data_IF_152232279667
#
_entry.id   IF_152232279667
#
_cell.length_a   1.000
_cell.length_b   1.000
_cell.length_c   1.000
_cell.angle_alpha   90.00
_cell.angle_beta   90.00
_cell.angle_gamma   90.00
#
_symmetry.space_group_name_H-M   'P 1'
#
loop_
_entity.id
_entity.type
_entity.pdbx_description
1 polymer ?
#
# COMPACT_ATOMS: atom_id res chain seq x y z
N UNK A 1 -38.14 37.24 2.17
CA UNK A 1 -37.70 36.42 0.87
C UNK A 1 -35.81 36.00 0.93
N UNK A 2 -35.16 36.90 1.64
CA UNK A 2 -34.11 36.43 2.08
C UNK A 2 -33.68 35.43 3.01
N UNK A 3 -34.64 35.25 3.84
CA UNK A 3 -34.69 34.28 5.24
C UNK A 3 -35.03 32.76 4.54
N UNK A 4 -36.05 32.62 3.70
CA UNK A 4 -36.18 31.48 2.78
C UNK A 4 -35.30 30.77 1.47
N UNK A 5 -34.66 31.98 1.36
CA UNK A 5 -33.23 31.60 0.44
C UNK A 5 -32.03 31.22 1.38
N UNK A 6 -31.96 31.86 2.43
CA UNK A 6 -31.16 31.08 3.32
C UNK A 6 -31.48 29.53 3.77
N UNK A 7 -32.23 29.73 4.12
CA UNK A 7 -32.46 28.45 4.68
C UNK A 7 -32.88 26.84 3.34
N UNK A 8 -32.99 27.26 1.90
CA UNK A 8 -32.91 26.82 0.94
C UNK A 8 -31.10 26.13 0.78
N UNK A 9 -30.62 27.44 0.84
CA UNK A 9 -28.76 27.15 0.36
C UNK A 9 -28.43 26.20 2.04
N UNK A 10 -28.87 26.59 2.97
CA UNK A 10 -28.43 25.44 3.87
C UNK A 10 -29.06 23.95 3.79
N UNK A 11 -29.83 23.55 3.24
CA UNK A 11 -30.53 22.26 2.99
C UNK A 11 -29.90 21.54 2.11
N UNK A 12 -29.51 22.80 0.70
CA UNK A 12 -28.84 22.19 -0.43
C UNK A 12 -27.88 21.87 -0.35
N UNK A 13 -26.75 22.59 1.15
CA UNK A 13 -25.42 22.21 0.86
C UNK A 13 -25.50 21.21 1.90
N UNK A 14 -26.21 20.47 2.70
CA UNK A 14 -26.72 19.54 3.51
C UNK A 14 -26.57 18.40 2.70
N UNK A 15 -27.34 18.52 1.78
CA UNK A 15 -27.71 17.20 0.97
C UNK A 15 -26.49 17.21 -0.18
N UNK A 16 -25.93 18.16 -0.40
CA UNK A 16 -24.30 18.12 -1.33
C UNK A 16 -23.43 17.05 -0.29
N UNK A 17 -23.46 17.66 0.98
CA UNK A 17 -22.17 17.20 1.58
C UNK A 17 -22.72 15.51 1.93
N UNK A 18 -24.12 15.13 1.78
CA UNK A 18 -24.66 13.95 2.51
C UNK A 18 -24.36 13.03 1.15
N UNK A 19 -24.46 13.20 -0.37
CA UNK A 19 -24.47 12.88 -1.56
C UNK A 19 -22.81 12.61 -1.65
N UNK A 20 -21.82 13.48 -1.51
CA UNK A 20 -20.71 13.39 -1.62
C UNK A 20 -20.07 12.41 -0.54
N UNK A 21 -20.60 12.26 1.10
CA UNK A 21 -20.11 11.01 1.83
C UNK A 21 -20.91 9.31 1.10
N UNK A 22 -22.11 9.79 0.88
CA UNK A 22 -22.57 8.22 -0.21
C UNK A 22 -21.62 8.30 -1.41
N UNK A 23 -21.44 8.83 -2.01
CA UNK A 23 -20.17 8.66 -3.19
C UNK A 23 -19.16 8.01 -3.00
N UNK A 24 -18.24 8.73 -1.68
CA UNK A 24 -17.11 8.02 -0.99
C UNK A 24 -17.48 7.01 -0.73
N UNK A 25 -18.41 6.27 0.08
CA UNK A 25 -18.29 5.49 0.12
C UNK A 25 -18.58 4.33 -0.03
N UNK A 26 -19.79 4.67 -1.57
CA UNK A 26 -19.47 3.42 -3.22
C UNK A 26 -18.24 3.17 -3.31
N UNK A 27 -17.80 4.48 -3.60
CA UNK A 27 -16.01 4.13 -4.11
C UNK A 27 -15.25 3.81 -3.68
N UNK A 28 -15.32 3.45 -2.29
CA UNK A 28 -14.67 2.73 -1.48
C UNK A 28 -15.18 0.68 -1.51
N UNK A 29 -16.49 0.49 -1.40
CA UNK A 29 -16.73 -0.26 -1.54
C UNK A 29 -16.35 -1.26 -3.13
N UNK A 30 -16.45 -0.55 -3.73
CA UNK A 30 -15.84 -0.63 -5.24
C UNK A 30 -14.87 -0.95 -5.23
N UNK A 31 -13.43 -0.11 -4.86
CA UNK A 31 -11.99 -0.87 -5.18
C UNK A 31 -11.92 -1.74 -3.55
N UNK A 32 -12.82 -2.10 -2.59
CA UNK A 32 -12.75 -3.58 -1.93
C UNK A 32 -13.22 -4.50 -3.10
N UNK A 33 -13.89 -4.46 -3.54
CA UNK A 33 -14.07 -5.40 -4.46
C UNK A 33 -13.34 -5.69 -5.56
N UNK A 34 -13.04 -4.68 -6.19
CA UNK A 34 -12.00 -4.96 -7.00
C UNK A 34 -10.50 -5.94 -6.64
N UNK A 35 -9.98 -5.30 -5.42
CA UNK A 35 -9.87 -5.87 -4.62
C UNK A 35 -9.42 -7.42 -4.44
N UNK A 36 -10.77 -7.76 -4.20
CA UNK A 36 -11.47 -8.93 -3.59
C UNK A 36 -11.02 -9.99 -4.97
N UNK A 37 -11.42 -9.32 -6.18
CA UNK A 37 -11.23 -10.01 -7.34
C UNK A 37 -9.80 -9.83 -8.19
N UNK A 38 -9.16 -9.30 -7.34
CA UNK A 38 -7.64 -9.02 -8.00
C UNK A 38 -7.10 -10.45 -6.99
N UNK A 39 -6.90 -10.73 -5.74
CA UNK A 39 -6.73 -11.50 -4.73
C UNK A 39 -7.23 -12.64 -4.55
N UNK A 40 -8.34 -13.75 -4.89
CA UNK A 40 -9.22 -14.58 -5.05
C UNK A 40 -8.66 -15.58 -3.81
N UNK A 41 -7.40 -16.03 -4.22
CA UNK A 41 -6.99 -17.03 -3.48
C UNK A 41 -6.68 -16.53 -2.01
N UNK A 42 -6.44 -15.45 -1.31
CA UNK A 42 -6.65 -15.60 -0.15
C UNK A 42 -7.42 -15.10 0.96
N UNK A 43 -7.89 -15.59 1.79
CA UNK A 43 -8.68 -14.96 2.46
C UNK A 43 -8.47 -13.46 3.34
N UNK A 44 -9.20 -12.66 3.56
CA UNK A 44 -9.06 -11.05 3.58
C UNK A 44 -10.32 -10.82 4.98
N UNK A 45 -10.14 -9.74 5.13
CA UNK A 45 -11.22 -8.89 6.42
C UNK A 45 -11.09 -7.59 5.86
N UNK A 46 -12.17 -7.11 5.73
CA UNK A 46 -11.87 -5.59 5.61
C UNK A 46 -12.30 -4.90 6.55
N UNK A 47 -11.37 -4.13 6.48
CA UNK A 47 -10.36 -2.73 8.19
C UNK A 47 -10.49 -1.50 7.42
N UNK A 48 -10.67 -0.55 8.62
CA UNK A 48 -10.91 0.89 8.77
C UNK A 48 -9.76 1.15 9.09
N UNK A 49 -9.07 2.08 9.01
CA UNK A 49 -8.06 2.98 9.48
C UNK A 49 -8.41 3.89 10.70
N UNK A 50 -8.19 3.45 12.16
CA UNK A 50 -8.78 3.98 13.19
C UNK A 50 -7.83 5.21 13.73
N UNK A 51 -6.78 4.80 13.49
CA UNK A 51 -5.79 5.79 14.06
C UNK A 51 -4.49 5.88 13.66
N UNK A 52 -3.94 7.30 13.20
CA UNK A 52 -2.69 7.41 12.49
C UNK A 52 -1.52 7.53 13.94
N UNK A 53 -0.05 7.02 14.03
CA UNK A 53 0.73 7.35 14.48
C UNK A 53 1.41 9.29 15.06
N UNK A 54 1.10 9.68 15.94
CA UNK A 54 1.73 11.28 15.66
C UNK A 54 2.70 11.71 15.72
N UNK A 55 3.95 11.14 15.35
CA UNK A 55 5.11 10.87 15.55
C UNK A 55 5.80 10.87 14.05
N UNK A 56 4.89 9.73 13.46
CA UNK A 56 5.59 9.29 11.66
C UNK A 56 4.34 9.52 11.28
N UNK A 57 3.53 9.82 10.52
CA UNK A 57 2.36 10.44 9.78
C UNK A 57 1.59 8.70 8.86
N UNK A 58 3.10 8.49 7.87
CA UNK A 58 3.17 7.94 7.10
C UNK A 58 3.84 6.29 7.67
N UNK A 59 4.58 5.78 8.61
CA UNK A 59 4.84 4.44 8.19
C UNK A 59 4.37 3.80 9.49
N UNK A 60 3.68 4.27 10.06
CA UNK A 60 2.23 3.24 11.12
C UNK A 60 0.93 3.65 10.99
N UNK A 61 0.23 2.97 11.13
CA UNK A 61 -1.37 2.77 11.49
C UNK A 61 -1.95 2.11 12.55
N UNK A 62 -3.18 2.18 12.94
CA UNK A 62 -4.26 1.04 13.50
C UNK A 62 -5.27 1.27 12.75
N UNK A 63 -6.13 -0.15 12.57
CA UNK A 63 -6.90 -0.66 11.91
C UNK A 63 -7.86 -1.33 13.28
N UNK A 64 -9.10 -1.29 13.16
CA UNK A 64 -10.41 -1.17 13.78
C UNK A 64 -10.82 -2.84 13.60
N UNK A 65 -9.82 -3.83 13.21
CA UNK A 65 -9.87 -5.50 13.25
C UNK A 65 -8.48 -6.34 13.96
N UNK A 66 -9.34 -6.78 14.29
CA UNK A 66 -7.82 -7.63 15.41
C UNK A 66 -8.23 -9.10 15.34
N UNK A 67 -7.53 -10.03 16.70
CA UNK A 67 -7.41 -11.35 16.63
C UNK A 67 -8.84 -12.16 16.72
N UNK A 68 -10.07 -11.26 17.28
CA UNK A 68 -11.16 -11.74 17.71
C UNK A 68 -11.85 -11.69 15.45
N UNK A 69 -11.48 -10.44 14.68
CA UNK A 69 -11.38 -11.19 13.26
C UNK A 69 -10.86 -11.53 12.73
N UNK A 70 -9.56 -12.60 12.92
CA UNK A 70 -8.96 -13.04 12.79
C UNK A 70 -7.45 -12.73 12.42
N UNK A 71 -7.27 -11.03 12.28
CA UNK A 71 -6.40 -10.59 11.92
C UNK A 71 -4.95 -11.19 13.40
N UNK A 72 -3.78 -11.10 13.18
CA UNK A 72 -3.16 -11.66 13.42
C UNK A 72 -1.42 -10.84 13.11
N UNK A 73 -0.68 -10.76 13.92
CA UNK A 73 0.57 -10.38 13.39
C UNK A 73 1.43 -11.38 12.21
N UNK A 74 2.52 -10.59 11.30
CA UNK A 74 2.47 -10.88 10.00
C UNK A 74 1.93 -11.29 8.90
N UNK A 75 0.37 -11.00 9.22
CA UNK A 75 -0.50 -10.69 8.08
C UNK A 75 -0.08 -9.02 7.10
N UNK A 76 -0.43 -9.18 5.77
CA UNK A 76 -0.86 -8.29 4.98
C UNK A 76 -1.48 -7.35 5.04
N UNK A 77 -1.60 -6.54 4.43
CA UNK A 77 -2.45 -5.12 4.70
C UNK A 77 -2.61 -4.49 3.12
N UNK A 78 -3.23 -4.79 2.32
CA UNK A 78 -3.77 -3.92 1.02
C UNK A 78 -4.74 -2.96 0.90
N UNK A 79 -4.48 -1.99 0.33
CA UNK A 79 -5.12 -0.93 -0.05
C UNK A 79 -4.85 -0.73 -1.99
N UNK A 80 -6.22 0.12 -2.06
CA UNK A 80 -6.24 0.25 -3.81
C UNK A 80 -5.75 -0.83 -4.59
N UNK A 81 -4.81 -1.13 -5.01
CA UNK A 81 -4.11 -2.15 -6.08
C UNK A 81 -3.08 -3.08 -5.34
N UNK A 82 -2.45 -2.66 -4.38
CA UNK A 82 -1.27 -3.17 -3.75
C UNK A 82 -1.01 -3.45 -2.42
N UNK A 83 -0.21 -3.61 -2.08
CA UNK A 83 0.31 -3.41 -0.97
C UNK A 83 0.69 -2.45 0.11
N UNK A 84 -0.26 -2.31 1.13
CA UNK A 84 0.18 -1.08 1.96
C UNK A 84 1.22 -1.38 2.98
N UNK A 85 1.57 -2.74 3.42
CA UNK A 85 2.36 -2.84 4.73
C UNK A 85 1.60 -4.42 5.48
N UNK A 86 2.30 -4.45 6.87
CA UNK A 86 2.35 -5.68 7.54
C UNK A 86 1.66 -5.69 8.79
N UNK A 87 0.89 -6.20 9.80
CA UNK A 87 0.53 -5.98 10.64
C UNK A 87 1.85 -6.17 11.48
N UNK A 88 2.04 -5.74 12.69
CA UNK A 88 3.04 -6.01 13.78
C UNK A 88 2.74 -6.15 14.58
N UNK A 89 1.47 -5.83 15.28
CA UNK A 89 1.20 -6.03 16.36
C UNK A 89 -0.90 -6.22 16.36
N UNK A 90 -1.02 -7.45 16.86
CA UNK A 90 -2.42 -7.31 16.94
C UNK A 90 -3.20 -7.60 18.66
N UNK A 91 -3.76 -6.64 18.95
CA UNK A 91 -4.97 -6.81 19.87
C UNK A 91 -6.44 -7.65 19.44
N UNK A 92 -7.01 -7.36 20.61
CA UNK A 92 -8.36 -8.62 20.28
C UNK A 92 -8.92 -7.53 19.11
N UNK A 93 -9.25 -6.07 19.17
CA UNK A 93 -10.05 -5.55 18.39
C UNK A 93 -9.71 -4.60 17.72
N UNK A 94 -8.03 -4.99 17.79
CA UNK A 94 -7.22 -3.41 16.50
C UNK A 94 -6.02 -4.76 16.09
N UNK A 95 -5.27 -3.61 15.36
CA UNK A 95 -4.12 -4.09 14.89
C UNK A 95 -3.48 -3.46 14.95
N UNK A 96 -1.92 -3.04 14.35
CA UNK A 96 -1.11 -2.12 14.23
C UNK A 96 -0.52 -2.90 12.47
N UNK A 97 -0.34 -1.50 12.10
CA UNK A 97 0.40 -1.63 10.37
C UNK A 97 1.55 -0.97 10.55
N UNK A 98 2.71 -1.53 10.13
CA UNK A 98 3.75 -0.98 9.81
C UNK A 98 3.86 -1.08 7.91
N UNK A 99 4.15 0.15 7.51
CA UNK A 99 3.69 0.45 6.52
C UNK A 99 5.08 0.59 5.12
N UNK A 100 4.84 -0.39 4.37
CA UNK A 100 6.07 -0.38 3.62
C UNK A 100 7.38 0.54 3.26
N UNK A 101 6.58 1.69 3.24
CA UNK A 101 7.27 3.00 3.09
C UNK A 101 8.34 3.34 4.30
N UNK A 102 8.32 2.93 5.59
CA UNK A 102 8.81 3.37 6.76
C UNK A 102 10.20 2.70 6.61
N UNK A 103 11.52 3.18 6.91
CA UNK A 103 12.94 3.07 6.68
C UNK A 103 13.11 2.22 7.22
N UNK A 104 12.23 0.90 8.23
CA UNK A 104 12.47 -0.40 8.69
C UNK A 104 12.04 -1.11 8.13
N UNK A 105 11.04 -0.81 6.99
CA UNK A 105 10.43 -1.98 5.98
C UNK A 105 11.04 -2.30 4.73
N UNK A 106 11.65 -3.93 4.99
CA UNK A 106 11.93 -4.68 3.64
C UNK A 106 10.99 -5.78 3.49
N UNK A 107 10.72 -5.07 2.04
CA UNK A 107 9.96 -6.16 1.12
C UNK A 107 10.65 -7.48 0.10
N UNK A 108 10.87 -8.52 0.18
CA UNK A 108 11.28 -8.95 -1.08
C UNK A 108 10.47 -9.03 -2.48
N UNK A 109 10.93 -8.60 -3.19
CA UNK A 109 10.06 -8.19 -4.37
C UNK A 109 10.29 -9.24 -5.68
N UNK A 110 9.70 -9.18 -6.82
CA UNK A 110 10.21 -9.42 -7.84
C UNK A 110 9.54 -8.77 -8.97
N UNK A 111 10.56 -8.48 -10.60
CA UNK A 111 9.85 -7.98 -11.37
C UNK A 111 9.04 -8.78 -11.97
N UNK A 112 7.96 -8.86 -12.24
CA UNK A 112 6.85 -9.43 -12.36
C UNK A 112 7.07 -10.18 -14.15
N UNK A 113 7.71 -9.19 -14.85
CA UNK A 113 7.98 -9.18 -16.19
C UNK A 113 9.36 -10.13 -16.80
N UNK A 114 10.19 -10.01 -15.74
CA UNK A 114 11.42 -11.08 -15.93
C UNK A 114 11.69 -12.04 -14.87
N UNK A 115 11.08 -12.01 -13.95
CA UNK A 115 11.02 -13.09 -12.43
C UNK A 115 12.15 -12.64 -11.68
N UNK A 116 13.31 -11.48 -12.13
CA UNK A 116 14.21 -11.15 -11.32
C UNK A 116 13.89 -10.38 -9.60
N UNK A 117 14.31 -11.22 -9.12
CA UNK A 117 14.05 -10.74 -7.92
C UNK A 117 14.97 -9.47 -7.15
N UNK A 118 14.57 -8.92 -6.00
CA UNK A 118 14.61 -7.22 -5.85
C UNK A 118 14.68 -7.05 -4.32
N UNK A 119 15.57 -6.27 -3.62
CA UNK A 119 14.75 -6.20 -2.10
C UNK A 119 14.19 -4.77 -2.15
N UNK A 120 12.90 -4.37 -1.59
CA UNK A 120 12.50 -3.15 -2.01
C UNK A 120 12.82 -2.51 0.00
N UNK A 121 13.20 -1.28 -0.14
CA UNK A 121 13.35 -0.25 0.66
C UNK A 121 12.20 0.55 0.91
N UNK A 122 11.68 0.78 2.31
CA UNK A 122 10.63 2.28 2.60
C UNK A 122 12.12 2.91 2.69
N UNK A 123 11.55 4.13 2.64
CA UNK A 123 12.27 5.28 2.64
C UNK A 123 11.91 6.87 2.70
N UNK A 124 10.86 6.65 4.17
CA UNK A 124 10.13 8.14 4.26
C UNK A 124 10.56 9.56 3.54
N UNK A 125 12.00 9.90 3.72
CA UNK A 125 12.62 11.19 2.83
C UNK A 125 12.12 10.92 1.28
N UNK A 126 12.51 9.75 0.67
CA UNK A 126 12.16 9.82 -0.99
C UNK A 126 10.85 9.60 -0.71
N UNK A 127 9.86 9.30 0.28
CA UNK A 127 8.90 9.01 -0.18
C UNK A 127 7.90 10.44 -0.36
N UNK A 128 8.48 11.57 0.88
CA UNK A 128 7.68 12.39 0.80
C UNK A 128 8.27 13.17 -0.23
N UNK A 129 9.39 13.53 -0.46
CA UNK A 129 9.88 14.48 -1.75
C UNK A 129 9.59 13.81 -2.87
N UNK A 130 9.62 12.64 -3.51
CA UNK A 130 9.54 11.93 -4.90
C UNK A 130 8.62 11.49 -5.20
N UNK A 131 7.88 11.03 -4.24
CA UNK A 131 6.79 10.10 -4.28
C UNK A 131 7.09 8.24 -4.52
N UNK A 132 8.71 8.25 -4.06
CA UNK A 132 9.17 7.16 -4.53
C UNK A 132 9.75 6.24 -3.14
N UNK A 133 9.91 4.83 -3.47
CA UNK A 133 10.95 3.78 -2.60
C UNK A 133 11.81 3.29 -3.42
N UNK A 134 12.80 2.97 -2.98
CA UNK A 134 13.99 2.11 -3.46
C UNK A 134 13.84 1.05 -3.45
N UNK A 135 14.71 0.44 -4.38
CA UNK A 135 15.18 -0.88 -4.38
C UNK A 135 16.73 -1.11 -4.69
N UNK A 136 17.18 -2.30 -4.19
CA UNK A 136 18.22 -2.78 -4.39
C UNK A 136 18.52 -4.21 -4.66
N UNK A 137 19.56 -5.14 -4.97
CA UNK A 137 20.29 -6.31 -5.25
C UNK A 137 19.10 -6.93 -6.51
N UNK A 138 18.91 -5.97 -7.31
CA UNK A 138 18.19 -6.35 -8.70
C UNK A 138 19.27 -7.48 -9.40
N UNK A 139 19.13 -8.42 -9.84
CA UNK A 139 19.92 -9.17 -10.94
C UNK A 139 19.30 -9.00 -11.68
N UNK A 140 19.85 -8.36 -12.84
CA UNK A 140 18.89 -8.12 -13.99
C UNK A 140 20.57 -7.96 -15.01
N UNK A 141 20.59 -9.41 -15.47
CA UNK A 141 21.79 -9.57 -15.94
C UNK A 141 21.68 -9.15 -17.64
N UNK A 142 20.67 -9.84 -18.22
CA UNK A 142 20.14 -9.62 -19.34
C UNK A 142 19.64 -7.98 -20.08
N UNK A 143 19.90 -7.14 -18.73
CA UNK A 143 19.36 -5.33 -19.55
C UNK A 143 17.86 -5.86 -19.84
N UNK A 144 17.06 -6.96 -19.30
CA UNK A 144 15.39 -6.31 -19.85
C UNK A 144 14.49 -5.97 -18.42
N UNK A 145 15.18 -5.62 -17.78
CA UNK A 145 13.54 -4.96 -16.68
C UNK A 145 13.98 -3.20 -17.07
N UNK A 146 12.90 -2.77 -17.45
CA UNK A 146 12.42 -1.52 -17.51
C UNK A 146 11.86 -0.70 -17.07
N UNK A 147 11.72 0.74 -16.64
CA UNK A 147 10.98 1.63 -16.27
C UNK A 147 9.14 1.39 -16.22
N UNK A 148 8.65 1.23 -15.71
CA UNK A 148 7.30 1.01 -16.07
C UNK A 148 6.82 -0.47 -15.90
N UNK A 149 8.36 -1.19 -15.35
CA UNK A 149 7.72 -2.48 -15.09
C UNK A 149 7.24 -2.88 -13.96
N UNK A 150 6.00 -4.00 -13.77
CA UNK A 150 5.60 -3.86 -12.05
C UNK A 150 6.44 -5.14 -11.73
N UNK A 151 6.34 -4.56 -9.79
CA UNK A 151 7.20 -4.76 -9.15
C UNK A 151 6.42 -5.42 -8.26
N UNK A 152 6.13 -6.86 -7.77
CA UNK A 152 5.13 -7.79 -7.05
C UNK A 152 6.26 -8.41 -5.54
N UNK A 153 5.37 -8.73 -4.91
CA UNK A 153 5.95 -9.89 -3.77
C UNK A 153 6.62 -11.00 -4.20
N UNK A 154 8.12 -11.28 -3.94
CA UNK A 154 8.02 -12.78 -3.98
C UNK A 154 8.07 -13.74 -3.52
N UNK A 155 8.26 -14.90 -3.79
CA UNK A 155 7.84 -16.41 -3.33
C UNK A 155 9.33 -16.59 -2.29
N UNK A 156 10.53 -15.53 -2.18
CA UNK A 156 11.59 -15.92 -1.16
C UNK A 156 11.48 -15.56 -0.19
N UNK A 157 10.89 -14.94 0.83
CA UNK A 157 9.87 -14.44 1.93
C UNK A 157 8.96 -15.32 2.32
N UNK A 158 8.61 -16.36 3.17
CA UNK A 158 7.64 -16.12 3.90
C UNK A 158 6.43 -15.34 5.13
N UNK A 159 7.22 -13.65 4.39
CA UNK A 159 6.60 -12.85 5.45
C UNK A 159 5.24 -12.04 4.65
N UNK A 160 5.65 -12.16 3.21
CA UNK A 160 4.44 -11.59 2.15
C UNK A 160 4.23 -12.40 1.00
N UNK A 161 2.97 -12.42 1.03
CA UNK A 161 1.89 -13.21 0.33
C UNK A 161 2.63 -13.16 -1.13
N UNK A 162 2.72 -14.14 -1.98
CA UNK A 162 3.54 -13.96 -3.32
C UNK A 162 2.54 -13.15 -4.07
N UNK A 163 2.90 -12.27 -5.32
CA UNK A 163 2.06 -11.92 -6.10
C UNK A 163 1.27 -10.44 -6.10
N UNK A 164 1.59 -9.80 -4.78
CA UNK A 164 1.17 -9.05 -4.54
C UNK A 164 1.56 -8.04 -5.52
N UNK A 165 1.10 -6.88 -5.96
CA UNK A 165 1.80 -5.40 -6.51
C UNK A 165 2.20 -4.41 -5.14
N UNK A 166 3.26 -4.72 -5.35
CA UNK A 166 4.13 -3.13 -4.86
C UNK A 166 4.20 -1.92 -5.09
N UNK A 167 4.46 -1.76 -6.80
CA UNK A 167 4.53 -0.48 -7.43
C UNK A 167 5.23 -1.54 -8.73
N UNK A 168 5.52 0.44 -9.26
CA UNK A 168 6.37 0.24 -10.70
C UNK A 168 7.65 0.81 -11.19
N UNK A 169 8.58 0.10 -11.51
CA UNK A 169 10.20 0.50 -11.41
C UNK A 169 10.11 2.18 -12.06
N UNK A 170 10.70 2.91 -11.44
CA UNK A 170 10.62 4.21 -12.29
C UNK A 170 11.88 4.84 -12.45
N UNK A 171 12.94 4.37 -11.87
CA UNK A 171 14.68 4.05 -12.14
C UNK A 171 14.95 3.11 -12.22
N UNK A 172 16.03 3.22 -13.08
CA UNK A 172 17.27 1.92 -12.69
C UNK A 172 19.29 2.36 -12.84
N UNK A 173 19.49 1.95 -11.75
CA UNK A 173 21.02 2.39 -11.96
C UNK A 173 21.91 0.87 -11.84
N UNK A 174 23.02 0.86 -12.09
CA UNK A 174 24.03 -0.12 -12.01
C UNK A 174 24.66 0.32 -10.78
N UNK A 175 24.93 -0.53 -10.21
CA UNK A 175 25.89 -0.47 -8.79
C UNK A 175 27.33 -0.31 -9.39
N UNK A 176 27.96 0.14 -8.42
CA UNK A 176 29.47 0.36 -8.68
C UNK A 176 30.62 -0.97 -8.53
N UNK A 177 29.62 -1.83 -8.23
CA UNK A 177 29.97 -3.48 -8.47
C UNK A 177 30.05 -4.43 -9.82
N UNK A 178 28.88 -3.71 -10.18
CA UNK A 178 28.90 -3.74 -11.87
C UNK A 178 27.87 -5.34 -11.77
N UNK A 179 27.52 -5.84 -10.44
CA UNK A 179 26.94 -7.42 -10.67
C UNK A 179 25.32 -7.27 -10.64
N UNK A 180 24.85 -5.56 -9.54
CA UNK A 180 23.58 -5.37 -9.41
C UNK A 180 23.35 -4.05 -9.65
N UNK A 181 21.84 -4.59 -9.57
CA UNK A 181 21.29 -2.89 -9.77
C UNK A 181 20.53 -2.45 -8.79
N UNK A 182 20.61 -0.97 -8.70
CA UNK A 182 19.50 -0.28 -7.44
C UNK A 182 18.56 0.42 -8.28
N UNK A 183 17.37 1.41 -7.56
CA UNK A 183 16.73 2.05 -7.89
C UNK A 183 15.53 2.18 -7.31
N UNK A 184 14.28 3.03 -7.90
CA UNK A 184 13.27 3.59 -7.10
C UNK A 184 11.83 2.89 -7.82
N UNK A 185 10.75 2.68 -7.36
CA UNK A 185 9.87 2.02 -7.36
C UNK A 185 8.83 3.31 -6.99
N UNK A 186 7.69 3.60 -7.87
CA UNK A 186 6.26 4.42 -7.49
C UNK A 186 5.50 3.60 -7.10
N UNK A 187 5.74 3.15 -5.30
CA UNK A 187 3.87 2.78 -5.02
C UNK A 187 2.63 2.46 -5.59
#
# INVERSE_FOLDING_TARGET
ENKKLKAEVEELTTQLTTTKLEQYELDNYRQLLDLDAKYPSYPKVAASVIAKDSGNWFSTFTIDKGKKDGVDVGMNVLAGSGLVGIVTDAGDNFAKVRCIIDDASKVSGMVSTTEDNLTVSGNIKTMNEDKVITFTELKDDDNKVKEGDPVVTSYVSDRYQQGILIGYVTKIENNSNNLTKSGTITP
#
